data_IF_317481235362
#
_entry.id   IF_317481235362
#
_cell.length_a   1.000
_cell.length_b   1.000
_cell.length_c   1.000
_cell.angle_alpha   90.00
_cell.angle_beta   90.00
_cell.angle_gamma   90.00
#
_symmetry.space_group_name_H-M   'P 1'
#
loop_
_entity.id
_entity.type
_entity.pdbx_description
1 polymer ?
#
# COMPACT_ATOMS: atom_id res chain seq x y z
N UNK A 1 -8.40 17.91 -4.83
CA UNK A 1 -7.07 17.20 -4.70
C UNK A 1 -6.68 16.11 -5.25
N UNK A 2 -5.42 16.13 -5.86
CA UNK A 2 -5.03 15.14 -6.85
C UNK A 2 -3.92 14.71 -6.15
N UNK A 3 -3.99 13.89 -5.06
CA UNK A 3 -2.21 13.68 -4.72
C UNK A 3 -2.34 11.86 -5.16
N UNK A 4 -2.12 11.46 -6.40
CA UNK A 4 -1.78 9.82 -6.98
C UNK A 4 -0.56 9.64 -6.78
N UNK A 5 -0.23 9.32 -5.80
CA UNK A 5 1.14 8.77 -5.26
C UNK A 5 1.14 7.26 -5.59
N UNK A 6 1.58 6.84 -6.97
CA UNK A 6 2.27 5.39 -7.20
C UNK A 6 3.33 5.16 -7.09
N UNK A 7 3.45 3.85 -6.13
CA UNK A 7 4.83 3.52 -6.17
C UNK A 7 4.31 2.00 -7.16
N UNK A 8 5.74 2.09 -7.75
CA UNK A 8 5.94 0.67 -8.84
C UNK A 8 7.50 0.36 -8.94
N UNK A 9 8.02 -0.85 -9.32
CA UNK A 9 8.70 -1.29 -9.51
C UNK A 9 9.48 -1.72 -7.34
N UNK A 10 8.72 -2.09 -6.86
CA UNK A 10 8.55 -2.14 -5.45
C UNK A 10 9.33 -3.70 -5.21
N UNK A 11 10.52 -3.34 -4.67
CA UNK A 11 11.48 -4.68 -4.68
C UNK A 11 10.92 -5.53 -3.50
N UNK A 12 9.86 -5.74 -3.89
CA UNK A 12 9.18 -6.79 -3.01
C UNK A 12 8.70 -7.54 -3.87
N UNK A 13 8.86 -8.96 -3.33
CA UNK A 13 7.90 -10.44 -3.75
C UNK A 13 6.74 -10.63 -3.79
N UNK A 14 5.92 -9.77 -2.70
CA UNK A 14 4.57 -10.27 -2.81
C UNK A 14 3.76 -8.68 -3.21
N UNK A 15 3.87 -7.80 -3.29
CA UNK A 15 3.28 -6.61 -4.04
C UNK A 15 3.83 -5.92 -4.78
N UNK A 16 3.41 -5.94 -5.98
CA UNK A 16 3.67 -5.28 -7.37
C UNK A 16 3.75 -3.63 -7.92
N UNK A 17 3.16 -3.17 -6.78
CA UNK A 17 2.16 -1.48 -7.19
C UNK A 17 1.33 -1.42 -5.53
N UNK A 18 1.63 0.04 -5.48
CA UNK A 18 0.72 0.72 -4.53
C UNK A 18 0.69 1.64 -4.94
N UNK A 19 -0.71 1.84 -5.05
CA UNK A 19 -1.33 3.69 -5.15
C UNK A 19 -2.29 3.90 -4.37
N UNK A 20 -1.78 5.03 -4.04
CA UNK A 20 -2.50 6.28 -2.46
C UNK A 20 -3.10 6.97 -3.34
N UNK A 21 -4.27 7.40 -2.56
CA UNK A 21 -5.38 8.22 -3.26
C UNK A 21 -5.83 8.82 -2.34
N UNK A 22 -6.57 10.03 -1.91
CA UNK A 22 -7.02 11.25 -1.00
C UNK A 22 -7.37 10.02 0.33
N UNK A 23 -8.45 9.19 0.24
CA UNK A 23 -8.97 8.09 1.38
C UNK A 23 -8.79 7.05 1.05
N UNK A 24 -8.01 6.55 -0.11
CA UNK A 24 -7.99 5.29 -0.74
C UNK A 24 -6.80 4.60 -0.74
N UNK A 25 -6.35 3.24 -0.53
CA UNK A 25 -4.94 2.79 -0.69
C UNK A 25 -5.50 1.36 -2.12
N UNK A 26 -4.81 0.98 -3.25
CA UNK A 26 -5.19 0.12 -4.28
C UNK A 26 -3.95 -0.34 -4.08
N UNK A 27 -4.11 -1.88 -3.99
CA UNK A 27 -2.26 -3.03 -3.86
C UNK A 27 -2.79 -3.95 -5.20
N UNK A 28 -1.60 -4.15 -5.60
CA UNK A 28 -1.64 -4.50 -6.80
C UNK A 28 -0.69 -5.99 -6.13
N UNK A 29 -1.31 -7.07 -6.26
CA UNK A 29 -0.09 -8.18 -5.47
C UNK A 29 0.75 -9.31 -7.05
N UNK A 30 1.92 -9.43 -6.85
CA UNK A 30 2.78 -10.44 -7.70
C UNK A 30 1.65 -11.50 -8.05
N UNK A 31 1.03 -12.50 -7.07
CA UNK A 31 0.30 -13.20 -7.40
C UNK A 31 -0.83 -13.21 -8.17
N UNK A 32 -0.99 -12.05 -8.61
CA UNK A 32 -2.23 -12.07 -8.77
C UNK A 32 -2.07 -10.19 -9.77
N UNK A 33 -1.55 -9.99 -11.07
CA UNK A 33 -1.07 -8.84 -11.07
C UNK A 33 -2.40 -8.30 -12.17
N UNK A 34 -3.44 -9.03 -12.33
CA UNK A 34 -5.26 -8.35 -12.99
C UNK A 34 -5.51 -8.16 -11.76
N UNK A 35 -5.41 -8.06 -10.42
CA UNK A 35 -6.46 -8.02 -9.55
C UNK A 35 -5.45 -6.79 -8.90
N UNK A 36 -6.84 -5.47 -8.69
CA UNK A 36 -6.26 -4.15 -7.64
C UNK A 36 -7.21 -4.83 -6.39
N UNK A 37 -6.47 -4.66 -5.52
CA UNK A 37 -7.30 -4.52 -3.73
C UNK A 37 -7.37 -3.43 -2.90
N UNK A 38 -8.74 -2.57 -3.65
CA UNK A 38 -8.70 -1.37 -3.14
C UNK A 38 -8.91 -1.66 -1.04
N UNK A 39 -8.52 -0.87 -0.31
CA UNK A 39 -8.43 -0.56 1.22
C UNK A 39 -9.00 0.86 1.23
N UNK A 40 -9.77 1.43 2.08
CA UNK A 40 -9.90 2.75 3.01
C UNK A 40 -8.81 3.08 3.41
N UNK A 41 -8.19 3.99 4.00
CA UNK A 41 -7.35 4.84 4.76
C UNK A 41 -7.51 6.27 4.97
N UNK A 42 -8.01 6.25 6.30
CA UNK A 42 -8.56 7.85 6.88
C UNK A 42 -7.13 8.06 6.72
N UNK A 43 -6.04 7.85 7.24
CA UNK A 43 -4.62 8.72 6.94
C UNK A 43 -3.45 8.23 6.28
N UNK A 44 -3.91 8.89 5.07
CA UNK A 44 -2.92 8.06 3.62
C UNK A 44 -1.76 8.92 3.86
N UNK A 45 -1.47 9.80 4.48
CA UNK A 45 0.07 10.28 5.02
C UNK A 45 0.67 9.76 5.93
N UNK A 46 0.08 9.35 7.02
CA UNK A 46 1.25 8.24 7.75
C UNK A 46 1.43 7.12 7.34
N UNK A 47 -0.05 6.91 6.07
CA UNK A 47 0.55 5.44 5.38
C UNK A 47 1.81 5.46 4.67
N UNK A 48 1.86 6.63 3.90
CA UNK A 48 2.88 7.29 2.63
C UNK A 48 4.15 7.12 3.28
N UNK A 49 3.78 8.06 4.66
CA UNK A 49 5.13 8.31 5.25
C UNK A 49 5.95 6.32 5.83
N UNK A 50 5.11 5.70 6.21
CA UNK A 50 5.54 4.43 6.74
C UNK A 50 6.04 3.87 5.63
N UNK A 51 5.21 3.92 4.56
CA UNK A 51 5.32 3.10 3.01
C UNK A 51 6.97 3.34 2.72
N UNK A 52 7.12 4.73 2.56
CA UNK A 52 8.47 5.21 2.34
C UNK A 52 9.89 4.98 2.89
N UNK A 53 9.34 5.02 4.43
CA UNK A 53 10.21 4.54 5.31
C UNK A 53 10.79 3.04 5.36
N UNK A 54 9.77 1.99 4.92
CA UNK A 54 9.34 0.59 4.78
C UNK A 54 10.64 0.52 3.77
N UNK A 55 10.10 1.32 2.15
CA UNK A 55 11.24 0.04 1.19
C UNK A 55 12.61 1.68 1.42
N UNK A 56 12.94 2.44 2.08
CA UNK A 56 13.97 3.11 2.49
C UNK A 56 14.77 2.27 3.23
N UNK A 57 14.34 1.90 4.06
CA UNK A 57 14.87 0.51 4.69
C UNK A 57 15.04 -0.85 4.23
N UNK A 58 14.48 -1.19 3.11
CA UNK A 58 14.56 -2.39 2.36
C UNK A 58 13.75 -3.79 2.94
N UNK A 59 13.06 -3.37 3.47
CA UNK A 59 12.12 -4.03 4.33
C UNK A 59 10.87 -4.65 3.71
N UNK A 60 10.20 -5.78 4.33
CA UNK A 60 9.27 -6.32 3.41
C UNK A 60 7.72 -5.49 3.46
N UNK A 61 7.70 -5.48 1.99
CA UNK A 61 6.16 -4.20 1.67
C UNK A 61 5.18 -5.38 2.06
N UNK A 62 5.31 -6.73 1.88
CA UNK A 62 3.67 -7.34 1.99
C UNK A 62 3.96 -7.63 3.44
N UNK A 63 4.69 -7.38 4.46
CA UNK A 63 4.39 -7.40 5.63
C UNK A 63 4.16 -6.21 6.38
N UNK A 64 4.50 -5.31 5.78
CA UNK A 64 4.05 -3.81 6.40
C UNK A 64 2.16 -3.73 6.01
N UNK A 65 1.99 -3.76 4.74
CA UNK A 65 0.79 -4.55 3.93
C UNK A 65 -0.15 -5.12 5.28
N UNK A 66 0.50 -6.14 5.31
CA UNK A 66 -0.40 -6.93 6.05
C UNK A 66 -0.75 -6.45 7.81
N UNK A 67 0.49 -6.00 8.21
CA UNK A 67 0.88 -5.17 9.27
C UNK A 67 -0.58 -3.96 9.52
N UNK A 68 -0.56 -3.30 8.49
CA UNK A 68 -1.38 -2.04 8.19
C UNK A 68 -2.60 -2.66 8.62
N UNK A 69 -3.16 -3.93 7.59
CA UNK A 69 -4.56 -3.87 7.47
C UNK A 69 -4.82 -4.65 9.10
N UNK A 70 -4.01 -4.95 9.85
CA UNK A 70 -4.52 -5.48 11.15
C UNK A 70 -4.10 -4.60 12.07
N UNK A 71 -3.62 -3.78 11.92
CA UNK A 71 -3.34 -2.70 13.15
C UNK A 71 -4.53 -0.96 12.66
N UNK A 72 -5.48 -1.63 11.63
CA UNK A 72 -6.81 -1.05 10.69
C UNK A 72 -5.88 0.54 10.14
N UNK A 73 -4.92 0.75 10.13
CA UNK A 73 -4.40 1.61 9.43
C UNK A 73 -4.83 1.99 7.85
N UNK A 74 -5.06 0.90 7.17
CA UNK A 74 -6.02 0.62 5.70
C UNK A 74 -6.93 -0.44 6.25
N UNK A 75 -8.10 -0.78 5.86
CA UNK A 75 -9.37 -1.39 6.31
C UNK A 75 -9.93 -1.68 4.56
N UNK A 76 -9.99 -3.38 4.22
CA UNK A 76 -10.50 -3.91 3.15
C UNK A 76 -11.58 -2.80 2.75
N UNK A 77 -12.26 -2.20 1.83
CA UNK A 77 -13.57 -1.34 1.03
C UNK A 77 -13.90 -2.89 0.74
N UNK A 78 -15.28 -2.96 1.16
CA UNK A 78 -16.18 -4.08 0.67
C UNK A 78 -17.08 -3.82 -0.21
#
# INVERSE_FOLDING_TARGET
MEIVQIYTELASTAVSSVKIDEKLVKIVYNSNTDKEYTFNCDNTDEFNTKLSNTLTNKESVGRFISSSVKEGLIVPSK
#
